data_IF_396236695990
#
_entry.id   IF_396236695990
#
_cell.length_a   1.000
_cell.length_b   1.000
_cell.length_c   1.000
_cell.angle_alpha   90.00
_cell.angle_beta   90.00
_cell.angle_gamma   90.00
#
_symmetry.space_group_name_H-M   'P 1'
#
loop_
_entity.id
_entity.type
_entity.pdbx_description
1 polymer ?
#
# COMPACT_ATOMS: atom_id res chain seq x y z
N UNK A 1 23.44 -13.70 -17.79
CA UNK A 1 22.56 -12.53 -17.81
C UNK A 1 20.89 -12.49 -17.73
N UNK A 2 20.20 -12.48 -16.64
CA UNK A 2 18.78 -12.15 -16.73
C UNK A 2 18.73 -10.40 -17.66
N UNK A 3 17.34 -10.58 -18.41
CA UNK A 3 17.45 -9.69 -19.39
C UNK A 3 16.47 -8.57 -18.75
N UNK A 4 16.75 -7.20 -18.68
CA UNK A 4 16.31 -6.54 -17.90
C UNK A 4 15.11 -6.32 -18.49
N UNK A 5 13.73 -6.52 -18.30
CA UNK A 5 12.70 -6.22 -19.18
C UNK A 5 11.40 -5.08 -18.92
N UNK A 6 12.64 -4.07 -18.57
CA UNK A 6 12.15 -2.40 -18.78
C UNK A 6 12.46 -1.72 -19.16
N UNK A 7 13.35 -2.35 -20.25
CA UNK A 7 14.25 -1.43 -21.52
C UNK A 7 14.31 -2.36 -22.18
N UNK A 8 13.94 -1.73 -23.65
CA UNK A 8 14.01 -1.92 -24.87
C UNK A 8 15.41 -2.20 -25.59
N UNK A 9 15.38 -2.19 -26.85
CA UNK A 9 16.59 -2.53 -27.74
C UNK A 9 17.33 -1.11 -27.71
N UNK A 10 16.79 -0.40 -27.52
CA UNK A 10 17.15 0.96 -27.98
C UNK A 10 17.83 1.61 -25.89
N UNK A 11 17.71 1.20 -25.59
CA UNK A 11 17.88 1.56 -23.70
C UNK A 11 17.08 2.63 -23.21
N UNK A 12 15.66 2.72 -24.15
CA UNK A 12 14.90 3.68 -23.00
C UNK A 12 13.45 2.77 -22.52
N UNK A 13 13.37 3.40 -21.54
CA UNK A 13 12.25 2.80 -20.34
C UNK A 13 11.22 2.60 -21.34
N UNK A 14 10.42 1.19 -20.52
CA UNK A 14 8.98 1.03 -21.25
C UNK A 14 8.59 0.27 -20.21
N UNK A 15 7.20 0.36 -20.14
CA UNK A 15 6.61 -0.96 -19.55
C UNK A 15 6.38 -2.53 -20.00
N UNK A 16 6.06 -3.31 -19.57
CA UNK A 16 6.25 -4.75 -19.72
C UNK A 16 5.23 -4.89 -20.57
N UNK A 17 5.10 -5.36 -21.54
CA UNK A 17 3.60 -6.14 -21.96
C UNK A 17 3.50 -7.08 -21.35
N UNK A 18 2.38 -7.54 -20.79
CA UNK A 18 1.77 -8.69 -19.84
C UNK A 18 0.22 -9.39 -21.19
N UNK A 19 0.27 -8.85 -22.01
CA UNK A 19 -0.93 -9.22 -22.70
C UNK A 19 -1.07 -10.33 -22.89
N UNK A 20 0.12 -11.10 -23.49
CA UNK A 20 -0.34 -12.72 -23.41
C UNK A 20 0.10 -13.26 -22.25
N UNK A 21 0.04 -12.90 -21.13
CA UNK A 21 -0.31 -13.68 -19.86
C UNK A 21 -1.00 -14.07 -19.47
N UNK A 22 -1.48 -15.29 -18.82
CA UNK A 22 -2.74 -15.52 -18.10
C UNK A 22 -3.31 -14.79 -17.32
N UNK A 23 -4.66 -14.55 -17.26
CA UNK A 23 -5.16 -14.00 -15.71
C UNK A 23 -4.87 -14.93 -14.85
N UNK A 24 -4.64 -14.21 -13.33
CA UNK A 24 -4.61 -15.30 -12.26
C UNK A 24 -4.90 -14.71 -11.10
N UNK A 25 -5.71 -15.09 -10.04
CA UNK A 25 -5.81 -14.54 -8.88
C UNK A 25 -4.28 -13.86 -8.38
N UNK A 26 -4.48 -12.85 -7.50
CA UNK A 26 -2.69 -11.98 -7.09
C UNK A 26 -3.29 -11.58 -5.65
N UNK A 27 -2.41 -11.29 -5.12
CA UNK A 27 -2.81 -10.87 -3.81
C UNK A 27 -1.67 -10.50 -2.92
N UNK A 28 -1.55 -9.36 -2.67
CA UNK A 28 -0.38 -8.81 -2.19
C UNK A 28 -0.45 -8.03 -0.83
N UNK A 29 0.59 -8.28 0.10
CA UNK A 29 0.43 -7.54 1.64
C UNK A 29 1.60 -7.02 2.16
N UNK A 30 1.28 -5.51 2.27
CA UNK A 30 2.31 -4.58 2.36
C UNK A 30 1.70 -4.42 4.12
N UNK A 31 3.47 -3.80 4.89
CA UNK A 31 3.48 -3.22 5.95
C UNK A 31 4.00 -1.96 6.20
N UNK A 32 4.15 -0.87 7.25
CA UNK A 32 4.37 -0.18 8.15
C UNK A 32 4.72 0.03 8.98
N UNK A 33 5.19 1.09 9.43
CA UNK A 33 5.15 1.90 10.82
C UNK A 33 5.63 3.23 10.70
N UNK A 34 4.46 4.32 11.81
CA UNK A 34 4.64 5.08 12.20
C UNK A 34 4.87 5.54 13.54
N UNK A 35 6.22 6.00 14.03
CA UNK A 35 6.41 6.12 15.05
C UNK A 35 5.91 7.27 15.91
N UNK A 36 5.30 7.82 16.52
CA UNK A 36 4.22 8.82 17.38
C UNK A 36 4.68 8.87 18.64
N UNK A 37 5.07 10.14 19.51
CA UNK A 37 4.90 10.31 21.03
C UNK A 37 3.64 9.77 21.34
N UNK A 38 3.88 9.04 23.18
CA UNK A 38 3.03 8.91 23.81
C UNK A 38 1.83 9.61 23.58
N UNK A 39 1.83 10.88 24.11
CA UNK A 39 0.90 12.72 24.05
C UNK A 39 -0.10 12.02 22.89
N UNK A 40 0.87 12.39 21.52
CA UNK A 40 -0.35 11.88 20.24
C UNK A 40 -0.83 10.75 20.30
N UNK A 41 -0.51 9.35 20.58
CA UNK A 41 -1.16 8.46 20.74
C UNK A 41 -2.58 8.67 21.66
N UNK A 42 -2.25 9.39 22.79
CA UNK A 42 -3.47 9.49 23.72
C UNK A 42 -4.24 10.35 23.30
N UNK A 43 -3.67 11.55 22.52
CA UNK A 43 -4.87 12.42 21.61
C UNK A 43 -5.76 11.55 20.28
N UNK A 44 -5.16 10.76 19.70
CA UNK A 44 -5.46 9.96 19.04
C UNK A 44 -6.61 8.86 19.44
N UNK A 45 -6.30 8.23 20.60
CA UNK A 45 -7.38 7.24 21.17
C UNK A 45 -8.88 8.16 21.66
N UNK A 46 -8.55 9.38 22.25
CA UNK A 46 -9.58 10.39 22.55
C UNK A 46 -10.25 11.09 21.45
N UNK A 47 -9.71 10.97 20.29
CA UNK A 47 -10.31 11.48 18.83
C UNK A 47 -10.45 13.02 18.94
N UNK A 48 -9.06 13.59 20.06
CA UNK A 48 -9.14 14.79 20.10
C UNK A 48 -7.77 15.28 19.17
N UNK A 49 -7.72 14.94 17.96
CA UNK A 49 -6.84 15.63 17.03
C UNK A 49 -7.60 16.52 16.35
N UNK A 50 -7.07 17.54 15.84
CA UNK A 50 -7.65 18.97 15.35
C UNK A 50 -8.68 18.87 14.27
N UNK A 51 -7.87 17.77 13.32
CA UNK A 51 -8.53 17.58 11.56
C UNK A 51 -9.11 15.83 11.75
N UNK A 52 -9.62 15.61 13.03
CA UNK A 52 -11.08 14.57 13.07
C UNK A 52 -10.04 13.82 13.37
N UNK A 53 -10.62 12.10 12.86
CA UNK A 53 -10.49 10.82 13.44
C UNK A 53 -9.53 10.08 12.47
N UNK A 54 -8.34 10.43 13.04
CA UNK A 54 -7.15 9.44 12.23
C UNK A 54 -6.84 8.47 11.67
N UNK A 55 -7.42 7.51 12.03
CA UNK A 55 -6.93 6.01 11.85
C UNK A 55 -8.33 5.64 10.48
N UNK A 56 -9.73 6.23 10.95
CA UNK A 56 -10.42 6.27 10.02
C UNK A 56 -9.92 6.77 8.82
N UNK A 57 -9.56 8.33 8.98
CA UNK A 57 -8.76 8.54 7.89
C UNK A 57 -7.75 8.75 6.58
N UNK A 58 -6.96 8.23 7.64
CA UNK A 58 -5.38 7.14 6.99
C UNK A 58 -6.23 5.91 6.23
N UNK A 59 -7.02 5.21 6.94
CA UNK A 59 -7.59 3.98 6.23
C UNK A 59 -7.98 4.17 4.35
N UNK A 60 -9.48 4.98 4.81
CA UNK A 60 -9.83 6.16 3.29
C UNK A 60 -9.00 6.22 2.32
N UNK A 61 -7.73 7.35 3.00
CA UNK A 61 -6.70 7.69 2.06
C UNK A 61 -5.71 6.63 1.74
N UNK A 62 -5.57 5.16 2.77
CA UNK A 62 -4.90 4.24 1.84
C UNK A 62 -5.75 3.17 0.44
N UNK A 63 -6.83 2.96 0.80
CA UNK A 63 -7.48 2.47 0.06
C UNK A 63 -7.21 3.14 -1.25
N UNK A 64 -7.66 4.82 -1.16
CA UNK A 64 -7.77 5.59 -2.51
C UNK A 64 -6.12 5.71 -2.68
N UNK A 65 -5.24 5.51 -1.89
CA UNK A 65 -3.90 5.23 -2.76
C UNK A 65 -3.64 4.13 -3.54
N UNK A 66 -3.91 2.96 -3.25
CA UNK A 66 -3.88 1.83 -3.51
C UNK A 66 -4.29 1.66 -5.14
N UNK A 67 -5.79 2.24 -4.95
CA UNK A 67 -6.72 2.54 -6.41
C UNK A 67 -6.05 3.50 -7.46
N UNK A 68 -5.01 3.96 -7.14
CA UNK A 68 -4.35 5.16 -7.37
C UNK A 68 -2.89 5.11 -8.11
N UNK A 69 -2.57 3.79 -7.67
CA UNK A 69 -1.58 3.57 -8.26
C UNK A 69 -0.65 3.48 -9.58
N UNK A 70 -1.47 3.37 -10.49
CA UNK A 70 -0.70 3.67 -12.22
C UNK A 70 -0.92 5.39 -12.00
N UNK A 71 -0.99 6.04 -11.48
CA UNK A 71 -0.94 7.32 -11.61
C UNK A 71 -0.11 8.02 -10.58
N UNK A 72 0.67 7.52 -9.93
CA UNK A 72 1.70 7.88 -9.02
C UNK A 72 2.57 7.05 -9.39
N UNK A 73 2.94 5.72 -9.85
CA UNK A 73 4.35 4.97 -10.55
C UNK A 73 3.95 4.73 -11.67
N UNK A 74 5.13 5.06 -12.60
CA UNK A 74 5.24 5.65 -14.11
C UNK A 74 5.24 4.25 -14.71
N UNK A 75 5.59 3.22 -14.38
CA UNK A 75 5.25 1.83 -15.13
C UNK A 75 4.54 0.65 -14.99
N UNK A 76 3.88 1.20 -13.65
CA UNK A 76 2.84 0.53 -13.06
C UNK A 76 1.56 0.35 -14.27
N UNK A 77 0.78 -1.05 -14.23
CA UNK A 77 -0.02 -1.00 -14.86
C UNK A 77 -1.23 -0.99 -14.47
N UNK A 78 -2.14 -0.15 -15.05
CA UNK A 78 -3.49 0.11 -14.57
C UNK A 78 -4.55 -1.49 -13.78
N UNK A 79 -4.85 -1.63 -12.96
CA UNK A 79 -4.99 -2.71 -12.65
C UNK A 79 -6.97 -2.31 -11.70
N UNK A 80 -7.85 -3.17 -12.09
CA UNK A 80 -8.99 -3.08 -11.49
C UNK A 80 -9.00 -3.78 -10.09
N UNK A 81 -9.06 -3.69 -9.20
CA UNK A 81 -8.71 -3.92 -7.52
C UNK A 81 -10.09 -4.56 -7.08
N UNK A 82 -10.33 -6.08 -6.88
CA UNK A 82 -11.03 -6.42 -6.19
C UNK A 82 -11.42 -6.45 -5.03
N UNK A 83 -10.41 -5.90 -3.90
CA UNK A 83 -10.46 -5.96 -2.54
C UNK A 83 -9.28 -5.03 -2.58
N UNK A 84 -9.52 -4.12 -1.42
CA UNK A 84 -8.71 -3.16 -0.95
C UNK A 84 -9.22 -3.48 1.06
N UNK A 85 -7.74 -3.61 1.29
CA UNK A 85 -8.26 -3.54 2.71
C UNK A 85 -6.58 -3.03 3.57
N UNK A 86 -6.88 -1.68 4.59
CA UNK A 86 -6.07 -1.49 5.26
C UNK A 86 -6.70 -1.42 6.98
N UNK A 87 -5.66 -1.89 7.12
CA UNK A 87 -5.66 -2.03 9.35
C UNK A 87 -4.65 -1.23 9.96
N UNK A 88 -4.68 -0.63 10.50
CA UNK A 88 -4.66 0.09 11.46
C UNK A 88 -4.17 -0.57 13.13
N UNK A 89 -3.50 -0.26 13.60
CA UNK A 89 -3.02 -1.19 15.15
C UNK A 89 -2.13 0.16 15.96
N UNK A 90 -3.15 0.81 16.75
CA UNK A 90 -1.61 1.16 17.53
C UNK A 90 -0.52 0.53 18.38
N UNK A 91 0.32 0.97 18.82
CA UNK A 91 1.20 0.25 19.34
C UNK A 91 2.03 1.20 20.60
N UNK A 92 2.87 0.61 21.52
CA UNK A 92 3.26 1.23 22.45
C UNK A 92 4.16 2.42 22.21
N UNK A 93 4.76 2.66 20.72
CA UNK A 93 5.27 3.79 20.39
C UNK A 93 5.47 4.30 19.04
N UNK A 94 3.65 4.01 18.78
CA UNK A 94 3.51 4.63 17.26
C UNK A 94 2.01 4.21 16.94
N UNK A 95 2.17 3.49 15.28
CA UNK A 95 1.30 2.55 14.68
C UNK A 95 1.78 1.72 13.75
N UNK A 96 0.93 0.52 13.86
CA UNK A 96 1.68 -0.33 12.11
C UNK A 96 0.45 -0.17 11.15
N UNK A 97 0.40 -0.10 10.36
CA UNK A 97 -0.09 0.06 9.07
C UNK A 97 -0.19 -1.46 7.95
N UNK A 98 -0.96 -1.98 7.88
CA UNK A 98 -0.93 -3.24 6.50
C UNK A 98 -2.32 -3.03 5.46
N UNK A 99 -1.83 -3.39 4.24
CA UNK A 99 -2.08 -3.06 3.05
C UNK A 99 -2.58 -4.45 2.66
N UNK A 100 -3.88 -5.13 2.55
CA UNK A 100 -3.91 -6.16 1.61
C UNK A 100 -4.70 -5.83 0.09
N UNK A 101 -4.26 -5.98 -0.55
CA UNK A 101 -4.64 -5.70 -2.28
C UNK A 101 -4.73 -7.09 -3.08
N UNK A 102 -5.82 -7.60 -3.48
CA UNK A 102 -6.27 -8.29 -4.54
C UNK A 102 -7.15 -8.02 -5.48
N UNK A 103 -6.71 -9.57 -6.57
CA UNK A 103 -7.32 -8.82 -8.08
C UNK A 103 -6.86 -10.03 -9.16
N UNK A 104 -8.13 -9.65 -10.15
CA UNK A 104 -7.17 -10.89 -11.14
C UNK A 104 -7.39 -10.38 -12.32
N UNK A 105 -5.73 -10.14 -12.48
CA UNK A 105 -5.00 -10.17 -13.65
C UNK A 105 -3.70 -10.82 -14.30
N UNK A 106 -2.88 -10.39 -15.15
CA UNK A 106 -2.31 -10.85 -15.67
C UNK A 106 -0.81 -10.38 -15.09
N UNK A 107 -0.81 -9.38 -14.33
CA UNK A 107 0.57 -9.00 -13.33
C UNK A 107 0.05 -8.74 -11.82
N UNK A 108 0.75 -8.77 -10.87
CA UNK A 108 1.05 -8.67 -9.17
C UNK A 108 0.21 -7.21 -8.69
N UNK A 109 0.38 -7.38 -7.65
CA UNK A 109 -0.38 -5.99 -6.91
C UNK A 109 0.34 -5.68 -6.01
N UNK A 110 1.95 -5.72 -6.18
CA UNK A 110 2.43 -5.16 -5.02
C UNK A 110 2.33 -3.89 -4.69
N UNK A 111 2.49 -3.18 -6.00
CA UNK A 111 3.22 -1.80 -5.53
C UNK A 111 1.55 -1.25 -5.14
N UNK A 112 -0.06 -1.64 -5.28
CA UNK A 112 -1.00 -1.25 -4.61
C UNK A 112 -0.91 -1.68 -3.10
N UNK A 113 -0.63 -2.65 -3.23
CA UNK A 113 -0.45 -2.94 -1.31
C UNK A 113 0.80 -1.64 -0.86
N UNK A 114 1.53 -1.42 -1.58
CA UNK A 114 2.38 -0.79 -0.72
C UNK A 114 2.64 0.95 -0.63
N UNK A 115 1.40 1.32 -2.08
CA UNK A 115 1.25 2.77 -1.97
C UNK A 115 0.17 2.88 -1.47
N UNK A 116 -1.05 2.14 -1.03
CA UNK A 116 -1.94 2.00 -0.01
C UNK A 116 -1.22 1.95 1.49
N UNK A 117 0.07 1.23 1.99
CA UNK A 117 -0.02 1.36 3.29
C UNK A 117 1.27 2.56 3.52
N UNK A 118 1.71 3.17 2.18
CA UNK A 118 2.56 4.59 2.22
C UNK A 118 1.68 5.64 2.86
N UNK A 119 0.36 5.72 1.73
CA UNK A 119 -0.27 6.94 2.05
C UNK A 119 -1.07 7.02 3.07
N UNK A 120 -1.15 5.66 3.73
CA UNK A 120 -2.23 5.95 5.04
C UNK A 120 -0.91 6.03 5.89
N UNK A 121 0.11 5.96 5.84
CA UNK A 121 1.32 6.53 7.04
C UNK A 121 1.13 8.38 6.84
N UNK A 122 1.67 8.33 5.57
CA UNK A 122 1.55 9.97 4.97
C UNK A 122 0.39 10.60 5.90
N UNK A 123 -0.96 10.33 6.12
CA UNK A 123 -2.15 10.76 6.16
C UNK A 123 -1.91 10.80 7.62
N UNK A 124 -1.65 9.77 8.31
CA UNK A 124 -0.89 9.78 9.76
C UNK A 124 -0.46 10.95 10.43
N UNK A 125 0.67 10.96 9.69
CA UNK A 125 1.88 11.95 9.83
C UNK A 125 1.27 13.37 9.29
N UNK A 126 0.79 13.62 8.30
CA UNK A 126 -0.11 14.90 8.37
C UNK A 126 -0.76 15.61 9.22
N UNK A 127 -2.02 14.42 10.00
CA UNK A 127 -2.81 14.94 10.69
C UNK A 127 -2.00 15.38 11.89
N UNK A 128 -1.44 14.59 12.15
CA UNK A 128 -0.43 15.14 13.94
C UNK A 128 0.57 15.39 13.58
N UNK A 129 1.13 16.08 12.95
CA UNK A 129 2.37 16.63 12.45
C UNK A 129 2.16 18.17 13.28
N UNK A 130 1.24 19.03 13.65
CA UNK A 130 1.09 19.97 14.07
C UNK A 130 1.50 19.94 15.60
N UNK A 131 0.78 18.28 16.09
CA UNK A 131 1.12 18.25 17.68
C UNK A 131 2.47 17.22 18.15
N UNK A 132 2.96 16.22 16.79
CA UNK A 132 4.35 15.30 16.83
C UNK A 132 5.04 16.35 16.12
N UNK A 133 6.59 16.59 16.43
CA UNK A 133 7.60 17.08 15.23
C UNK A 133 8.80 15.71 15.41
N UNK A 134 8.54 14.76 16.08
CA UNK A 134 9.48 13.66 15.73
C UNK A 134 8.85 12.45 15.51
N UNK A 135 8.04 12.33 14.83
CA UNK A 135 7.42 11.20 13.71
C UNK A 135 8.13 10.88 12.86
N UNK A 136 8.56 9.44 12.66
CA UNK A 136 9.35 8.43 11.76
C UNK A 136 8.49 7.79 11.25
N UNK A 137 8.31 7.65 9.83
CA UNK A 137 7.74 6.45 9.51
C UNK A 137 9.17 5.27 8.72
N UNK A 138 8.68 4.08 8.75
CA UNK A 138 10.21 2.88 8.66
C UNK A 138 8.69 2.26 8.59
N UNK A 139 10.17 1.33 7.99
CA UNK A 139 9.75 -0.43 7.77
C UNK A 139 8.55 -0.49 6.88
N UNK A 140 8.72 0.02 5.80
CA UNK A 140 7.31 0.13 4.38
C UNK A 140 8.33 -0.98 3.52
N UNK A 141 7.53 -2.12 3.70
CA UNK A 141 8.09 -3.50 2.75
C UNK A 141 7.02 -4.43 2.64
N UNK A 142 6.79 -5.01 1.00
CA UNK A 142 6.11 -6.13 1.13
C UNK A 142 6.60 -7.61 2.53
N UNK A 143 5.33 -8.15 2.66
CA UNK A 143 5.17 -8.96 3.57
C UNK A 143 4.87 -10.19 2.74
N UNK A 144 4.13 -10.21 1.53
CA UNK A 144 3.42 -11.00 1.03
C UNK A 144 3.03 -11.15 -0.59
N UNK A 145 3.36 -12.27 -1.18
CA UNK A 145 2.98 -12.31 -2.67
C UNK A 145 2.35 -13.34 -3.12
N UNK A 146 1.09 -13.59 -3.04
CA UNK A 146 0.78 -14.98 -3.73
C UNK A 146 -0.27 -14.19 -5.05
N UNK A 147 0.71 -15.53 -6.00
CA UNK A 147 -0.10 -15.68 -7.28
C UNK A 147 -0.48 -17.64 -7.61
N UNK A 148 -2.01 -17.25 -7.82
CA UNK A 148 -2.83 -18.76 -7.62
C UNK A 148 -3.51 -18.91 -9.65
N UNK A 149 -2.85 -19.56 -10.51
CA UNK A 149 -3.14 -19.86 -11.23
C UNK A 149 -5.22 -20.29 -11.56
N UNK A 150 -5.89 -19.94 -12.19
CA UNK A 150 -7.31 -20.12 -12.59
C UNK A 150 -7.04 -21.80 -13.45
N UNK A 151 -7.89 -22.04 -11.72
CA UNK A 151 -8.06 -23.55 -12.19
C UNK A 151 -7.57 -24.95 -10.99
N UNK A 152 -6.87 -23.88 -9.78
CA UNK A 152 -6.82 -24.95 -8.68
C UNK A 152 -7.99 -24.26 -7.66
N UNK A 153 -9.15 -23.98 -8.18
CA UNK A 153 -10.58 -23.91 -7.14
C UNK A 153 -11.06 -25.97 -7.55
N UNK A 154 -10.24 -26.69 -6.62
CA UNK A 154 -11.15 -27.67 -6.06
C UNK A 154 -12.00 -27.30 -5.31
N UNK A 155 -13.45 -27.65 -5.81
CA UNK A 155 -14.85 -27.60 -4.93
C UNK A 155 -14.74 -28.00 -3.45
#
# INVERSE_FOLDING_TARGET
MKRLTHIDSDGRVQMVDVSAKPLSKRRAVAHGKIRLQRETLDLIARDQIAKGNVFATARIAGIQGAKQTAQLIPLCHTLQLGQVSIDIVASKDGAEVKCTAQTIAQTGVEMEALVGVTVALLTIYDMCKAVDKKMQISNVLLLEKIKTVAGSITS
#
